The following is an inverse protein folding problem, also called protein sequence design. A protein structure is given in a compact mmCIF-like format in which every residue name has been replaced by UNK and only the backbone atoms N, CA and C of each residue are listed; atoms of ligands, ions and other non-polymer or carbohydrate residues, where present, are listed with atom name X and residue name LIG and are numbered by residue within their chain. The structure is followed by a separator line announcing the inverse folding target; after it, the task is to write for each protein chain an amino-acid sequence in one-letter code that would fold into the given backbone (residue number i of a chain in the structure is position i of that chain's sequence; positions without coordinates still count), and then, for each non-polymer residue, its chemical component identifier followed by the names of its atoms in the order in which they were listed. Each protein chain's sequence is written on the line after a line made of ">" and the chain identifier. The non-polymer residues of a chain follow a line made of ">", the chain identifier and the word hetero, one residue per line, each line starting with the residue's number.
data_IF_682638047207
#
_entry.id   IF_682638047207
#
_cell.length_a   1.000
_cell.length_b   1.000
_cell.length_c   1.000
_cell.angle_alpha   90.00
_cell.angle_beta   90.00
_cell.angle_gamma   90.00
#
_symmetry.space_group_name_H-M   'P 1'
#
loop_
_entity.id
_entity.type
_entity.pdbx_description
1 polymer ?
#
# COMPACT_ATOMS: atom_id res chain seq x y z
N UNK A 1 0.80 -13.61 -4.09
CA UNK A 1 0.51 -12.15 -3.83
C UNK A 1 1.14 -10.80 -4.15
N UNK A 2 1.17 -9.79 -5.06
CA UNK A 2 2.23 -8.97 -5.78
C UNK A 2 1.40 -7.93 -4.57
N UNK A 3 2.95 -6.88 -4.84
CA UNK A 3 2.46 -5.80 -3.62
C UNK A 3 1.30 -4.50 -3.72
N UNK A 4 0.88 -4.19 -5.19
CA UNK A 4 -0.22 -3.66 -5.54
C UNK A 4 -1.99 -4.34 -5.14
N UNK A 5 -1.94 -5.93 -5.58
CA UNK A 5 -2.42 -6.19 -4.86
C UNK A 5 -3.00 -6.57 -3.06
N UNK A 6 -2.06 -6.17 -2.43
CA UNK A 6 -1.88 -5.91 -1.05
C UNK A 6 -2.03 -4.49 -0.68
N UNK A 7 -1.62 -3.66 -1.34
CA UNK A 7 -1.98 -2.75 -0.95
C UNK A 7 -3.40 -2.33 -1.07
N UNK A 8 -3.86 -2.63 -2.69
CA UNK A 8 -5.82 -2.77 -2.73
C UNK A 8 -6.52 -3.05 -1.47
N UNK A 9 -6.16 -4.41 -1.35
CA UNK A 9 -6.68 -5.00 -0.18
C UNK A 9 -7.11 -3.75 1.08
N UNK A 10 -5.64 -3.69 1.47
CA UNK A 10 -5.39 -2.65 2.66
C UNK A 10 -6.32 -1.25 2.68
N UNK A 11 -6.38 -0.35 1.11
CA UNK A 11 -7.33 0.79 0.91
C UNK A 11 -8.31 0.66 0.92
N UNK A 12 -8.89 -0.44 0.57
CA UNK A 12 -10.26 -0.96 0.45
C UNK A 12 -11.07 -0.99 1.82
N UNK A 13 -10.23 -2.06 2.60
CA UNK A 13 -10.45 -2.02 4.25
C UNK A 13 -10.38 -0.87 4.92
N UNK A 14 -9.59 0.45 4.58
CA UNK A 14 -9.41 1.68 5.34
C UNK A 14 -10.55 2.41 4.89
N UNK A 15 -10.86 2.26 3.46
CA UNK A 15 -12.39 2.64 2.70
C UNK A 15 -13.48 2.44 3.11
N UNK A 16 -13.66 1.38 3.60
CA UNK A 16 -14.43 0.63 4.32
C UNK A 16 -15.02 1.44 5.31
N UNK A 17 -14.07 1.51 6.12
CA UNK A 17 -14.39 2.16 7.92
C UNK A 17 -14.29 3.72 7.58
N UNK A 18 -14.84 4.43 6.24
CA UNK A 18 -14.51 5.49 6.19
C UNK A 18 -13.28 6.30 6.66
N UNK A 19 -12.34 5.87 5.89
CA UNK A 19 -10.81 6.63 6.36
C UNK A 19 -10.22 7.21 7.55
N UNK A 20 -10.49 6.08 8.54
CA UNK A 20 -10.45 6.71 9.72
C UNK A 20 -8.59 7.09 10.12
N UNK A 21 -8.53 8.40 10.80
CA UNK A 21 -7.36 9.28 10.95
C UNK A 21 -7.32 9.83 12.05
N UNK A 22 -6.13 9.70 13.49
CA UNK A 22 -6.50 10.05 14.35
C UNK A 22 -6.39 11.42 14.62
N UNK A 23 -5.61 12.00 14.01
CA UNK A 23 -4.72 13.66 13.87
C UNK A 23 -5.71 14.36 12.01
N UNK A 24 -5.89 13.66 11.35
CA UNK A 24 -5.95 14.33 10.22
C UNK A 24 -7.82 13.55 10.08
N UNK A 25 -8.95 13.86 11.17
CA UNK A 25 -9.91 13.09 10.80
C UNK A 25 -10.90 13.97 9.12
N UNK A 26 -10.61 15.10 8.98
CA UNK A 26 -10.98 15.97 7.84
C UNK A 26 -10.87 14.95 6.67
N UNK A 27 -10.07 14.01 6.86
CA UNK A 27 -9.90 13.49 5.52
C UNK A 27 -10.99 12.24 4.99
N UNK A 28 -11.40 11.79 5.87
CA UNK A 28 -12.48 11.14 5.73
C UNK A 28 -13.91 11.37 4.86
N UNK A 29 -14.26 12.94 5.65
CA UNK A 29 -15.11 14.08 5.08
C UNK A 29 -14.57 14.42 3.03
N UNK A 30 -13.70 14.52 2.91
CA UNK A 30 -13.01 14.34 1.62
C UNK A 30 -12.73 13.81 0.81
N UNK A 31 -12.74 12.30 1.64
CA UNK A 31 -12.52 11.18 0.67
C UNK A 31 -14.10 10.73 0.46
N UNK A 32 -14.70 10.88 1.09
CA UNK A 32 -16.09 10.13 1.37
C UNK A 32 -17.25 11.40 0.39
N UNK A 33 -16.87 12.49 0.35
CA UNK A 33 -17.28 13.52 -0.60
C UNK A 33 -17.06 13.11 -2.00
N UNK A 34 -15.59 12.76 -2.25
CA UNK A 34 -15.22 12.66 -3.22
C UNK A 34 -15.59 11.66 -3.99
N UNK A 35 -16.30 10.49 -3.30
CA UNK A 35 -16.64 9.47 -3.86
C UNK A 35 -17.96 9.45 -4.66
N UNK A 36 -18.83 10.31 -3.66
CA UNK A 36 -20.05 10.82 -4.11
C UNK A 36 -20.45 12.28 -3.92
N UNK A 37 -20.23 13.17 -4.54
CA UNK A 37 -19.99 14.53 -4.45
C UNK A 37 -21.57 14.99 -4.83
N UNK A 38 -22.35 16.41 -3.90
CA UNK A 38 -23.49 16.77 -4.17
C UNK A 38 -23.55 17.42 -5.48
N UNK A 39 -24.63 17.55 -6.60
CA UNK A 39 -24.66 18.27 -7.71
C UNK A 39 -24.77 17.45 -9.01
N UNK A 40 -24.47 18.16 -9.82
CA UNK A 40 -23.84 17.50 -11.28
C UNK A 40 -22.48 18.27 -11.70
N UNK A 41 -22.25 18.24 -11.04
CA UNK A 41 -20.30 19.09 -10.96
C UNK A 41 -19.61 17.70 -11.34
N UNK A 42 -18.47 18.14 -11.49
CA UNK A 42 -16.87 17.46 -11.85
C UNK A 42 -17.17 16.59 -10.56
N UNK A 43 -16.75 15.27 -11.13
CA UNK A 43 -17.02 13.60 -10.34
C UNK A 43 -15.62 13.05 -10.43
N UNK A 44 -14.78 12.96 -10.03
CA UNK A 44 -13.93 11.96 -10.08
C UNK A 44 -14.15 10.47 -10.51
N UNK A 45 -13.55 9.91 -11.61
CA UNK A 45 -13.74 8.47 -12.36
C UNK A 45 -12.94 7.59 -11.09
N UNK A 46 -13.54 6.41 -10.97
CA UNK A 46 -13.67 5.27 -9.65
C UNK A 46 -11.88 5.15 -9.78
N UNK A 47 -11.14 5.30 -10.75
CA UNK A 47 -9.72 4.86 -10.59
C UNK A 47 -8.64 6.31 -10.49
N UNK A 48 -9.27 7.56 -10.66
CA UNK A 48 -8.95 8.62 -9.84
C UNK A 48 -8.89 8.39 -8.36
N UNK A 49 -9.94 8.24 -8.12
CA UNK A 49 -10.72 7.96 -6.47
C UNK A 49 -9.31 6.89 -5.90
N UNK A 50 -9.37 5.80 -6.51
CA UNK A 50 -8.64 4.74 -6.03
C UNK A 50 -6.74 5.13 -5.56
N UNK A 51 -6.77 5.90 -6.80
CA UNK A 51 -5.06 6.93 -6.66
C UNK A 51 -4.86 7.91 -5.72
N UNK A 52 -6.24 8.43 -5.01
CA UNK A 52 -5.94 9.18 -3.84
C UNK A 52 -6.26 8.48 -2.95
N UNK A 53 -7.05 7.40 -3.00
CA UNK A 53 -7.28 6.84 -1.77
C UNK A 53 -5.46 6.14 -1.36
N UNK A 54 -4.96 5.57 -2.53
CA UNK A 54 -3.91 4.60 -2.70
C UNK A 54 -2.99 5.81 -2.33
N UNK A 55 -2.52 7.10 -2.43
CA UNK A 55 -2.02 7.83 -1.91
C UNK A 55 -2.10 8.57 -0.55
N UNK A 56 -2.74 9.21 0.12
CA UNK A 56 -3.14 9.06 1.02
C UNK A 56 -3.14 8.21 2.10
N UNK A 57 -3.60 7.17 1.98
CA UNK A 57 -2.87 5.87 2.47
C UNK A 57 -2.17 5.14 3.20
N UNK A 58 -0.98 5.46 1.82
CA UNK A 58 0.35 5.36 2.25
C UNK A 58 0.96 6.31 2.86
N UNK A 59 0.40 7.83 2.64
CA UNK A 59 0.70 9.19 3.66
C UNK A 59 0.67 9.15 4.89
N UNK A 60 -0.64 8.60 5.15
CA UNK A 60 -1.25 9.04 6.48
C UNK A 60 -1.20 7.84 7.42
N UNK A 61 -1.62 6.37 6.52
CA UNK A 61 -1.78 5.33 7.76
C UNK A 61 0.19 4.58 7.18
N UNK A 62 0.50 4.37 6.06
CA UNK A 62 1.84 3.94 6.31
C UNK A 62 2.70 4.94 6.51
N UNK A 63 2.81 6.19 7.08
CA UNK A 63 3.60 7.16 7.30
C UNK A 63 4.76 7.46 6.02
N UNK A 64 4.32 7.52 4.75
CA UNK A 64 5.19 7.82 3.54
C UNK A 64 6.34 6.71 3.69
N UNK A 65 6.21 5.53 3.56
CA UNK A 65 7.44 4.52 3.62
C UNK A 65 8.07 4.25 2.39
N UNK A 66 9.67 4.07 2.78
CA UNK A 66 10.12 4.09 1.54
C UNK A 66 9.73 2.78 0.93
N UNK A 67 9.59 2.41 -0.56
CA UNK A 67 9.14 1.07 -0.88
C UNK A 67 9.29 -0.34 -0.52
N UNK A 68 10.58 -0.63 -0.08
CA UNK A 68 10.94 -1.02 0.76
C UNK A 68 10.32 -1.59 2.18
N UNK A 69 10.36 -0.61 3.07
CA UNK A 69 9.45 -0.67 4.87
C UNK A 69 8.42 -1.29 4.48
N UNK A 70 7.85 -0.72 3.24
CA UNK A 70 6.33 -1.25 2.40
C UNK A 70 6.36 -2.71 2.15
N UNK A 71 6.91 -3.14 1.36
CA UNK A 71 7.08 -5.02 0.98
C UNK A 71 7.58 -5.30 2.92
N UNK A 72 8.14 -4.95 3.33
CA UNK A 72 8.61 -5.78 5.01
C UNK A 72 7.66 -5.50 5.49
N UNK A 73 6.69 -4.84 5.55
CA UNK A 73 5.70 -4.15 6.30
C UNK A 73 4.13 -5.34 5.71
N UNK A 74 4.21 -5.31 4.85
CA UNK A 74 2.97 -6.09 4.19
C UNK A 74 2.98 -7.71 4.32
N UNK A 75 4.33 -8.26 4.06
CA UNK A 75 4.80 -9.22 3.77
C UNK A 75 5.52 -10.10 4.73
N UNK A 76 5.53 -9.12 6.25
CA UNK A 76 6.52 -9.82 7.31
C UNK A 76 6.59 -10.98 7.96
N UNK A 77 5.30 -11.48 7.80
CA UNK A 77 4.91 -13.54 8.59
C UNK A 77 5.11 -13.96 7.11
N UNK A 78 5.29 -13.53 5.72
CA UNK A 78 5.22 -14.44 4.48
C UNK A 78 6.73 -14.19 3.58
N UNK A 79 7.69 -14.77 4.20
CA UNK A 79 8.75 -14.67 3.21
C UNK A 79 8.42 -14.95 1.88
N UNK A 80 7.95 -16.05 1.48
CA UNK A 80 7.84 -16.78 0.13
C UNK A 80 6.61 -15.73 -0.89
N UNK A 81 5.68 -15.47 -0.41
CA UNK A 81 5.21 -14.14 -0.78
C UNK A 81 6.39 -13.47 -1.18
N UNK A 82 6.73 -12.43 -0.30
CA UNK A 82 7.84 -11.46 0.16
C UNK A 82 8.86 -11.42 -1.61
N UNK A 83 9.26 -13.19 -1.16
CA UNK A 83 10.45 -13.20 -2.64
C UNK A 83 9.35 -12.60 -3.61
N UNK A 84 8.46 -13.71 -3.79
CA UNK A 84 7.40 -13.40 -5.04
C UNK A 84 7.42 -12.67 -5.48
N UNK A 85 6.53 -11.89 -4.64
CA UNK A 85 6.11 -10.17 -5.05
C UNK A 85 7.66 -8.94 -5.21
N UNK A 86 8.78 -9.62 -4.92
CA UNK A 86 10.34 -8.70 -5.95
C UNK A 86 10.61 -9.07 -6.48
N UNK A 87 10.12 -10.28 -7.14
CA UNK A 87 10.49 -11.28 -8.08
C UNK A 87 11.64 -11.95 -7.87
N UNK A 88 11.95 -12.13 -6.70
CA UNK A 88 13.61 -12.66 -6.42
C UNK A 88 13.32 -14.64 -6.50
N UNK A 89 13.79 -14.94 -7.58
CA UNK A 89 14.17 -16.02 -7.69
C UNK A 89 15.20 -16.93 -6.45
N UNK A 90 14.92 -17.99 -6.14
CA UNK A 90 15.34 -19.55 -5.51
C UNK A 90 16.74 -18.92 -5.58
N UNK A 91 17.25 -19.28 -6.53
CA UNK A 91 18.71 -19.05 -6.63
C UNK A 91 19.38 -17.64 -5.91
N UNK A 92 18.90 -16.64 -6.13
CA UNK A 92 19.23 -15.60 -5.72
C UNK A 92 19.42 -15.56 -3.70
N UNK A 93 17.85 -16.44 -3.83
CA UNK A 93 17.85 -16.67 -2.14
C UNK A 93 18.67 -16.98 -1.24
N UNK A 94 18.90 -18.32 -2.30
CA UNK A 94 20.15 -19.58 -1.79
C UNK A 94 21.92 -18.75 -1.90
N UNK A 95 21.63 -18.13 -2.74
CA UNK A 95 22.88 -16.78 -2.48
C UNK A 95 23.25 -16.01 -1.41
N UNK A 96 22.10 -15.46 -0.99
CA UNK A 96 21.74 -14.60 -0.06
C UNK A 96 21.99 -15.59 1.62
N UNK A 97 22.60 -16.77 1.49
CA UNK A 97 22.10 -17.64 2.68
C UNK A 97 20.96 -17.72 3.55
N UNK A 98 19.65 -17.47 2.58
CA UNK A 98 18.64 -17.60 3.41
C UNK A 98 18.15 -16.36 3.92
N UNK A 99 18.73 -15.25 4.10
CA UNK A 99 18.58 -14.15 4.52
C UNK A 99 18.10 -12.91 3.40
N UNK A 100 17.14 -12.90 4.36
CA UNK A 100 16.50 -11.65 3.73
C UNK A 100 17.18 -10.12 3.33
N UNK A 101 17.86 -9.69 4.80
CA UNK A 101 18.24 -8.53 5.33
C UNK A 101 19.79 -8.98 3.78
N UNK A 102 20.49 -9.64 3.65
CA UNK A 102 21.80 -9.83 2.53
C UNK A 102 21.08 -9.57 1.28
N UNK A 103 19.92 -9.92 0.80
CA UNK A 103 19.36 -9.35 -0.63
C UNK A 103 19.01 -7.93 -0.67
N UNK A 104 18.79 -7.13 0.66
CA UNK A 104 18.62 -6.17 1.00
C UNK A 104 19.37 -4.95 0.66
N UNK A 105 20.96 -5.90 1.35
CA UNK A 105 21.81 -4.94 1.24
C UNK A 105 22.56 -4.55 -0.34
N UNK A 106 21.84 -5.42 -1.18
CA UNK A 106 22.21 -4.97 -2.68
C UNK A 106 21.56 -4.25 -3.76
N UNK A 107 20.11 -4.04 -3.06
CA UNK A 107 19.43 -3.11 -3.67
C UNK A 107 19.53 -1.50 -2.92
N UNK A 108 19.83 -1.71 -1.71
CA UNK A 108 20.55 -0.05 -1.17
C UNK A 108 21.14 0.48 -1.71
#
# INVERSE_FOLDING_TARGET
>A
MQLYEALSEHVTEWSKRAYPHAEYSTISEILSWAANPDGEGFQLRTPQLRALETYWYLRLVEGTPRVFDLYNRLFEDDKSNLLGALGVPDEAFKQSNFKVQNLWEKIR
#
